data_IF_647181876961
#
_entry.id   IF_647181876961
#
_cell.length_a   1.000
_cell.length_b   1.000
_cell.length_c   1.000
_cell.angle_alpha   90.00
_cell.angle_beta   90.00
_cell.angle_gamma   90.00
#
_symmetry.space_group_name_H-M   'P 1'
#
loop_
_entity.id
_entity.type
_entity.pdbx_description
1 polymer ?
#
# COMPACT_ATOMS: atom_id res chain seq x y z
N UNK A 1 -25.85 -41.62 6.80
CA UNK A 1 -24.50 -41.03 6.70
C UNK A 1 -24.82 -40.24 7.82
N UNK A 2 -23.86 -40.66 9.12
CA UNK A 2 -23.52 -39.85 10.37
C UNK A 2 -23.60 -38.70 10.15
N UNK A 3 -24.03 -38.02 11.71
CA UNK A 3 -23.59 -36.06 11.79
C UNK A 3 -22.37 -35.98 12.17
N UNK A 4 -21.35 -37.14 12.10
CA UNK A 4 -20.05 -36.92 12.02
C UNK A 4 -19.48 -36.70 10.90
N UNK A 5 -20.02 -37.60 9.75
CA UNK A 5 -19.13 -37.06 8.65
C UNK A 5 -19.56 -35.68 7.96
N UNK A 6 -20.79 -35.19 7.82
CA UNK A 6 -21.61 -33.88 7.73
C UNK A 6 -20.84 -32.72 8.57
N UNK A 7 -20.40 -33.03 10.02
CA UNK A 7 -19.47 -32.07 10.69
C UNK A 7 -17.95 -31.93 10.31
N UNK A 8 -17.26 -33.17 9.73
CA UNK A 8 -15.95 -33.91 8.93
C UNK A 8 -16.01 -32.58 7.90
N UNK A 9 -16.83 -32.91 6.71
CA UNK A 9 -17.02 -32.32 5.27
C UNK A 9 -16.89 -30.65 5.11
N UNK A 10 -17.79 -30.34 6.66
CA UNK A 10 -17.77 -29.02 7.09
C UNK A 10 -16.47 -28.30 7.46
N UNK A 11 -15.81 -28.84 8.26
CA UNK A 11 -14.54 -28.60 9.11
C UNK A 11 -13.36 -28.76 7.92
N UNK A 12 -13.11 -29.52 7.00
CA UNK A 12 -12.68 -30.18 5.82
C UNK A 12 -12.92 -28.87 4.75
N UNK A 13 -14.11 -28.68 4.34
CA UNK A 13 -14.07 -27.23 3.77
C UNK A 13 -13.76 -25.50 3.72
N UNK A 14 -14.09 -25.48 5.41
CA UNK A 14 -13.63 -24.63 5.97
C UNK A 14 -12.10 -24.34 5.94
N UNK A 15 -11.18 -24.91 6.45
CA UNK A 15 -10.31 -25.55 6.60
C UNK A 15 -9.64 -25.17 4.68
N UNK A 16 -9.80 -25.52 3.85
CA UNK A 16 -9.34 -25.48 2.07
C UNK A 16 -9.58 -24.30 2.17
N UNK A 17 -10.99 -23.59 2.25
CA UNK A 17 -11.39 -21.96 1.69
C UNK A 17 -10.23 -21.41 2.74
N UNK A 18 -10.09 -21.72 4.00
CA UNK A 18 -9.15 -20.75 4.84
C UNK A 18 -8.12 -20.54 3.94
N UNK A 19 -7.33 -21.46 3.60
CA UNK A 19 -6.14 -21.98 3.10
C UNK A 19 -5.86 -21.06 1.73
N UNK A 20 -6.79 -20.90 0.62
CA UNK A 20 -7.17 -20.44 -0.53
C UNK A 20 -7.00 -18.89 -0.45
N UNK A 21 -7.72 -18.30 0.44
CA UNK A 21 -7.79 -16.85 1.27
C UNK A 21 -6.50 -16.21 1.46
N UNK A 22 -5.68 -17.04 1.92
CA UNK A 22 -4.48 -16.87 2.41
C UNK A 22 -3.34 -17.02 1.37
N UNK A 23 -3.47 -17.84 0.32
CA UNK A 23 -2.78 -17.77 -0.89
C UNK A 23 -3.01 -17.02 -1.84
N UNK A 24 -4.53 -16.24 -2.56
CA UNK A 24 -4.81 -15.37 -2.84
C UNK A 24 -4.64 -13.73 -2.44
N UNK A 25 -4.67 -13.70 -1.02
CA UNK A 25 -4.15 -12.66 -0.13
C UNK A 25 -2.59 -12.56 -0.51
N UNK A 26 -1.73 -13.58 -0.29
CA UNK A 26 -0.25 -13.36 -0.55
C UNK A 26 -0.01 -13.05 -1.96
N UNK A 27 -0.56 -13.61 -3.36
CA UNK A 27 -0.87 -13.42 -4.58
C UNK A 27 -0.62 -12.13 -5.03
N UNK A 28 -1.73 -11.58 -4.39
CA UNK A 28 -2.66 -9.96 -4.48
C UNK A 28 -1.24 -8.97 -4.06
N UNK A 29 -0.43 -9.48 -2.72
CA UNK A 29 0.16 -8.76 -2.26
C UNK A 29 1.61 -8.77 -2.95
N UNK A 30 2.02 -9.39 -3.73
CA UNK A 30 3.44 -9.86 -4.03
C UNK A 30 3.14 -9.10 -5.57
N UNK A 31 1.98 -8.83 -6.14
CA UNK A 31 1.84 -8.32 -6.93
C UNK A 31 1.27 -6.74 -6.82
N UNK A 32 0.84 -6.22 -6.38
CA UNK A 32 0.93 -5.35 -5.50
C UNK A 32 1.89 -4.47 -4.62
N UNK A 33 3.03 -5.62 -4.93
CA UNK A 33 4.32 -5.29 -4.01
C UNK A 33 5.00 -3.87 -4.47
N UNK A 34 4.96 -3.72 -5.66
CA UNK A 34 5.99 -2.46 -6.35
C UNK A 34 5.04 -1.33 -6.52
N UNK A 35 3.86 -1.24 -6.36
CA UNK A 35 3.05 -0.55 -6.47
C UNK A 35 2.98 0.88 -5.19
N UNK A 36 3.15 1.77 -5.86
CA UNK A 36 2.95 3.09 -4.91
C UNK A 36 1.65 4.10 -4.97
N UNK A 37 0.64 4.38 -4.20
CA UNK A 37 -0.42 5.45 -4.54
C UNK A 37 0.46 6.68 -4.06
N UNK A 38 0.08 8.00 -4.84
CA UNK A 38 0.27 8.94 -4.83
C UNK A 38 -1.01 9.88 -4.41
N UNK A 39 -1.14 10.85 -3.44
CA UNK A 39 -2.00 11.27 -3.38
C UNK A 39 -1.92 13.27 -3.09
N UNK A 40 -3.07 13.54 -3.74
CA UNK A 40 -2.47 15.10 -4.02
C UNK A 40 -1.58 15.88 -5.06
N UNK A 41 -1.94 16.55 -5.31
CA UNK A 41 -1.22 17.22 -6.26
C UNK A 41 -2.21 18.35 -7.88
N UNK A 42 -1.10 18.28 -8.65
CA UNK A 42 -1.99 18.59 -9.95
C UNK A 42 -0.97 17.49 -11.01
N UNK A 43 -1.28 16.27 -10.35
CA UNK A 43 -1.81 15.03 -11.84
C UNK A 43 -2.91 14.78 -12.44
N UNK A 44 -3.02 15.70 -13.25
CA UNK A 44 -4.31 15.79 -13.52
C UNK A 44 -3.64 15.69 -15.49
N UNK A 45 -2.85 15.61 -16.15
CA UNK A 45 -2.45 15.55 -17.53
C UNK A 45 -2.58 14.10 -18.12
N UNK A 46 -2.60 14.65 -19.34
CA UNK A 46 -2.68 12.91 -20.36
C UNK A 46 -1.43 11.96 -19.92
N UNK A 47 -0.20 12.86 -19.62
CA UNK A 47 1.29 11.92 -19.44
C UNK A 47 1.28 11.55 -17.82
N UNK A 48 0.31 10.88 -17.24
CA UNK A 48 0.21 10.44 -15.83
C UNK A 48 1.43 9.57 -15.38
N UNK A 49 2.22 9.48 -16.35
CA UNK A 49 3.76 8.20 -16.28
C UNK A 49 5.08 9.07 -16.22
N UNK A 50 4.37 10.25 -17.33
CA UNK A 50 5.89 11.58 -17.12
C UNK A 50 5.54 11.86 -15.94
N UNK A 51 4.50 12.85 -15.31
CA UNK A 51 4.23 13.62 -14.55
C UNK A 51 4.80 13.00 -13.12
N UNK A 52 4.66 11.59 -12.56
CA UNK A 52 5.18 11.07 -11.81
C UNK A 52 6.35 11.09 -11.93
N UNK A 53 7.18 10.44 -13.01
CA UNK A 53 8.69 10.75 -12.82
C UNK A 53 9.06 11.90 -12.73
N UNK A 54 9.07 12.89 -13.69
CA UNK A 54 9.25 14.20 -12.43
C UNK A 54 9.27 14.48 -10.80
N UNK A 55 8.19 14.40 -10.87
CA UNK A 55 7.72 14.26 -9.25
C UNK A 55 8.68 13.42 -8.77
N UNK A 56 9.04 12.26 -8.20
CA UNK A 56 10.38 11.84 -8.13
C UNK A 56 11.54 12.07 -8.25
N UNK A 57 11.86 13.10 -8.93
CA UNK A 57 13.09 13.34 -9.34
C UNK A 57 13.44 14.72 -8.51
N UNK A 58 12.04 15.64 -8.63
CA UNK A 58 12.34 16.95 -7.99
C UNK A 58 12.05 17.02 -6.64
N UNK A 59 11.01 16.15 -6.19
CA UNK A 59 10.74 16.13 -4.93
C UNK A 59 11.24 15.50 -4.12
N UNK A 60 11.44 13.65 -4.80
CA UNK A 60 12.34 12.42 -3.84
C UNK A 60 13.75 13.01 -4.25
N UNK A 61 14.49 13.16 -5.11
CA UNK A 61 15.39 13.22 -6.16
C UNK A 61 16.31 12.01 -6.11
N UNK A 62 14.60 10.71 -6.89
CA UNK A 62 15.27 9.15 -7.42
C UNK A 62 14.69 9.47 -8.56
N UNK A 63 15.19 9.37 -9.50
CA UNK A 63 15.11 9.16 -11.19
C UNK A 63 14.67 7.64 -11.52
N UNK A 64 13.69 7.11 -11.30
CA UNK A 64 12.94 5.99 -11.91
C UNK A 64 11.92 5.87 -13.19
N UNK A 65 11.97 5.09 -13.95
CA UNK A 65 11.29 4.78 -14.82
C UNK A 65 9.78 3.99 -14.17
N UNK A 66 8.90 4.47 -14.96
CA UNK A 66 7.81 3.92 -14.12
C UNK A 66 6.96 3.21 -15.36
N UNK A 67 6.81 1.87 -14.84
CA UNK A 67 5.92 1.35 -15.89
C UNK A 67 4.58 1.14 -16.20
N UNK A 68 3.09 1.54 -15.51
CA UNK A 68 2.37 2.12 -15.64
C UNK A 68 1.67 2.73 -14.54
N UNK A 69 1.09 3.81 -15.13
CA UNK A 69 0.11 5.18 -13.97
C UNK A 69 -1.38 5.21 -13.92
N UNK A 70 -1.91 5.00 -13.12
CA UNK A 70 -3.20 5.02 -13.44
C UNK A 70 -3.72 6.23 -12.50
N UNK A 71 -4.71 7.06 -12.93
CA UNK A 71 -5.39 8.38 -12.14
C UNK A 71 -7.00 7.08 -11.56
N UNK A 72 -6.87 7.19 -9.73
CA UNK A 72 -7.92 6.15 -9.54
C UNK A 72 -8.92 7.38 -9.31
N UNK A 73 -8.78 8.80 -8.86
CA UNK A 73 -9.56 9.27 -8.68
C UNK A 73 -9.48 10.90 -8.64
N UNK A 74 -9.80 11.73 -9.79
CA UNK A 74 -10.01 12.78 -9.91
C UNK A 74 -10.14 13.99 -9.18
N UNK A 75 -11.21 13.62 -8.02
CA UNK A 75 -11.76 14.39 -7.05
C UNK A 75 -10.69 14.76 -6.09
N UNK A 76 -9.76 13.89 -5.88
CA UNK A 76 -9.00 13.41 -4.67
C UNK A 76 -7.36 13.36 -5.17
N UNK A 77 -7.46 13.65 -6.66
CA UNK A 77 -6.29 13.37 -7.09
C UNK A 77 -5.08 12.26 -6.52
N UNK A 78 -5.77 10.84 -7.22
CA UNK A 78 -5.18 9.87 -6.28
C UNK A 78 -4.50 9.06 -7.70
N UNK A 79 -3.29 8.83 -7.80
CA UNK A 79 -2.48 7.86 -8.23
C UNK A 79 -2.09 7.03 -8.23
N UNK A 80 -2.14 5.85 -9.26
CA UNK A 80 -1.47 4.50 -8.61
C UNK A 80 -0.44 4.13 -9.95
N UNK A 81 0.71 4.42 -9.17
CA UNK A 81 1.87 3.66 -10.13
C UNK A 81 2.48 2.62 -9.91
N UNK A 82 3.08 1.82 -10.68
CA UNK A 82 3.76 0.42 -10.68
C UNK A 82 5.12 1.06 -11.36
N UNK A 83 5.94 0.43 -10.15
CA UNK A 83 7.20 0.71 -10.45
C UNK A 83 8.13 -0.76 -10.43
N UNK A 84 8.89 -0.78 -11.22
CA UNK A 84 9.52 -2.29 -11.88
C UNK A 84 10.14 -2.44 -10.95
N UNK A 85 10.82 -2.20 -9.86
CA UNK A 85 11.99 -2.98 -9.42
C UNK A 85 11.31 -2.19 -7.85
N UNK A 86 11.53 -3.71 -6.95
CA UNK A 86 11.34 -3.45 -5.29
C UNK A 86 12.54 -2.50 -4.83
N UNK A 87 13.33 -2.68 -5.11
CA UNK A 87 15.01 -1.53 -4.79
C UNK A 87 14.36 -0.01 -4.51
N UNK A 88 14.12 -0.19 -5.69
CA UNK A 88 14.09 1.62 -6.22
C UNK A 88 12.32 2.13 -5.56
N UNK A 89 11.27 1.13 -5.43
CA UNK A 89 10.15 1.74 -4.28
C UNK A 89 10.86 1.38 -2.89
N UNK A 90 11.84 0.98 -2.33
CA UNK A 90 12.23 1.07 -1.12
C UNK A 90 13.15 2.48 -1.05
N UNK A 91 13.41 2.69 -1.91
CA UNK A 91 14.55 3.89 -1.90
C UNK A 91 13.34 5.00 -1.89
N UNK A 92 12.63 5.31 -2.85
CA UNK A 92 11.17 6.05 -2.65
C UNK A 92 10.69 6.50 -1.38
N UNK A 93 10.19 5.03 -1.06
CA UNK A 93 9.59 4.73 0.72
C UNK A 93 10.25 5.41 1.54
N UNK A 94 11.37 5.34 1.63
CA UNK A 94 12.78 5.93 2.82
C UNK A 94 12.61 7.32 2.50
N UNK A 95 12.67 8.00 1.30
CA UNK A 95 12.95 9.15 0.88
C UNK A 95 11.63 9.94 0.90
N UNK A 96 10.35 9.59 1.00
CA UNK A 96 9.38 10.40 1.51
C UNK A 96 8.91 11.21 2.17
N UNK A 97 10.07 11.16 3.51
CA UNK A 97 9.84 12.72 4.48
C UNK A 97 10.05 13.94 4.13
N UNK A 98 10.90 13.43 2.66
CA UNK A 98 11.01 14.85 2.06
C UNK A 98 10.07 15.85 1.14
N UNK A 99 8.99 14.87 1.68
CA UNK A 99 7.42 15.22 1.16
C UNK A 99 6.95 15.82 2.06
N UNK A 100 7.26 15.57 3.36
CA UNK A 100 6.62 16.04 4.29
C UNK A 100 6.05 18.09 4.25
N UNK A 101 5.25 18.51 4.70
CA UNK A 101 4.84 20.19 3.91
C UNK A 101 4.54 20.35 3.36
N UNK A 102 4.55 19.15 1.79
CA UNK A 102 4.15 19.39 0.33
C UNK A 102 2.44 19.13 0.46
N UNK A 103 1.91 19.30 -0.32
CA UNK A 103 0.64 18.72 -0.69
C UNK A 103 0.76 17.63 -0.87
N UNK A 104 1.14 17.01 -0.99
CA UNK A 104 2.00 15.31 -2.04
C UNK A 104 2.15 14.66 -0.92
N UNK A 105 1.37 13.19 -0.86
CA UNK A 105 1.73 12.34 -0.45
C UNK A 105 2.03 11.19 -0.91
N UNK A 106 3.01 10.12 -0.19
CA UNK A 106 3.06 8.23 -1.07
C UNK A 106 2.68 7.74 -0.11
N UNK A 107 2.17 6.88 -0.22
CA UNK A 107 1.83 5.77 0.51
C UNK A 107 2.16 4.17 -0.35
N UNK A 108 2.13 3.11 0.67
CA UNK A 108 1.90 1.85 -0.27
C UNK A 108 0.48 1.68 -0.40
N UNK A 109 0.29 1.15 -1.42
CA UNK A 109 -0.76 0.33 -2.17
C UNK A 109 -1.00 -1.37 -1.24
N UNK A 110 -1.66 -0.67 0.07
CA UNK A 110 -1.78 -1.73 0.56
C UNK A 110 -3.39 -2.52 0.39
N UNK A 111 -3.73 -3.44 0.74
CA UNK A 111 -4.62 -4.38 0.60
C UNK A 111 -5.98 -3.96 1.90
N UNK A 112 -7.09 -3.83 1.26
CA UNK A 112 -7.73 -3.41 2.63
C UNK A 112 -7.93 -4.49 3.81
N UNK A 113 -7.69 -5.45 4.06
CA UNK A 113 -7.53 -5.94 5.21
C UNK A 113 -6.20 -4.82 5.76
N UNK A 114 -5.28 -5.13 4.99
CA UNK A 114 -3.96 -4.49 5.62
C UNK A 114 -3.91 -2.94 5.59
N UNK A 115 -4.58 -2.19 5.12
CA UNK A 115 -5.06 -0.42 5.08
C UNK A 115 -6.01 -0.59 6.64
N UNK A 116 -6.62 -1.21 6.68
CA UNK A 116 -7.94 -1.72 8.31
C UNK A 116 -6.35 -1.63 9.16
N UNK A 117 -5.40 -2.95 9.19
CA UNK A 117 -4.51 -3.19 10.28
C UNK A 117 -3.86 -1.70 10.75
N UNK A 118 -3.69 -0.85 9.64
CA UNK A 118 -2.50 -0.55 9.06
C UNK A 118 -3.05 1.16 9.98
N UNK A 119 -4.29 1.12 9.93
CA UNK A 119 -5.38 2.18 10.55
C UNK A 119 -5.36 2.27 12.17
N UNK A 120 -6.04 0.66 12.21
CA UNK A 120 -5.51 0.79 13.66
C UNK A 120 -4.23 0.76 14.31
N UNK A 121 -3.11 0.32 13.98
CA UNK A 121 -1.68 0.40 14.32
C UNK A 121 -1.21 2.24 14.20
N UNK A 122 -1.84 2.71 13.24
CA UNK A 122 -1.21 4.16 13.47
C UNK A 122 -2.44 5.09 14.65
N UNK A 123 -3.55 4.55 15.04
CA UNK A 123 -4.45 4.89 15.70
C UNK A 123 -4.08 4.67 17.19
N UNK A 124 -3.35 3.15 17.54
CA UNK A 124 -2.87 3.31 18.61
C UNK A 124 -1.51 4.34 18.82
N UNK A 125 -0.67 4.06 18.10
CA UNK A 125 0.38 4.87 17.63
C UNK A 125 0.29 6.32 18.34
N UNK A 126 -0.80 7.15 17.36
CA UNK A 126 -1.11 8.37 17.78
C UNK A 126 -1.49 8.65 19.05
N UNK A 127 -2.75 7.75 19.78
CA UNK A 127 -3.13 7.83 21.16
C UNK A 127 -1.70 7.41 22.48
N UNK A 128 -0.93 6.66 22.08
CA UNK A 128 0.18 6.98 22.68
C UNK A 128 1.21 7.86 22.71
N UNK A 129 1.00 8.85 21.61
CA UNK A 129 1.69 10.21 21.61
C UNK A 129 1.27 11.02 22.19
N UNK A 130 0.31 11.03 22.17
CA UNK A 130 -1.33 11.74 23.11
C UNK A 130 -0.63 12.16 24.32
N UNK A 131 -0.49 10.82 24.75
CA UNK A 131 -0.04 10.53 26.58
C UNK A 131 1.66 10.95 26.92
N UNK A 132 2.49 11.50 25.78
CA UNK A 132 3.63 11.72 25.48
C UNK A 132 4.73 10.68 25.25
N UNK A 133 3.98 9.67 24.96
CA UNK A 133 5.01 8.03 24.64
C UNK A 133 5.81 8.20 23.31
N UNK A 134 7.25 8.12 22.74
CA UNK A 134 7.66 8.04 21.69
C UNK A 134 7.35 7.22 21.01
N UNK A 135 5.99 6.78 20.10
CA UNK A 135 5.93 5.74 19.21
C UNK A 135 6.10 5.98 17.77
N UNK A 136 6.34 4.59 17.67
CA UNK A 136 7.27 4.56 16.55
C UNK A 136 6.43 3.33 15.55
N UNK A 137 6.02 3.29 14.51
CA UNK A 137 5.18 2.61 13.77
C UNK A 137 6.07 1.53 12.48
N UNK A 138 6.88 1.12 12.75
CA UNK A 138 8.03 -0.12 11.98
C UNK A 138 6.83 -1.10 10.90
N UNK A 139 7.66 -0.88 9.72
CA UNK A 139 7.23 -2.19 9.10
C UNK A 139 7.29 -3.44 9.99
N UNK A 140 6.09 -4.65 10.17
CA UNK A 140 6.81 -6.18 10.62
C UNK A 140 8.42 -6.70 10.79
N UNK A 141 8.27 -6.64 12.02
CA UNK A 141 9.34 -7.91 12.28
C UNK A 141 7.70 -8.86 13.15
#
# INVERSE_FOLDING_TARGET
MSQFQATLLKLLHITCNGDLEQHLEKLKKAERRNNIVIKGGKLQGSEIPAEVEELLKNKVGIQTKIQDARLVSEKYVIVVAKIENWDTKRAIMKQKNKLKGSKTFIEDDYTKQESERQKKIRGIAAAEKGKGVEAKVGYKK
#
